data_IF_392803118333
#
_entry.id   IF_392803118333
#
_cell.length_a   1.000
_cell.length_b   1.000
_cell.length_c   1.000
_cell.angle_alpha   90.00
_cell.angle_beta   90.00
_cell.angle_gamma   90.00
#
_symmetry.space_group_name_H-M   'P 1'
#
loop_
_entity.id
_entity.type
_entity.pdbx_description
1 polymer ?
#
# COMPACT_ATOMS: atom_id res chain seq x y z
N UNK A 1 13.49 4.79 10.64
CA UNK A 1 12.95 5.64 9.54
C UNK A 1 13.28 6.91 10.00
N UNK A 2 13.93 7.17 8.18
CA UNK A 2 14.98 8.17 7.56
C UNK A 2 14.14 9.50 7.51
N UNK A 3 13.95 10.59 7.82
CA UNK A 3 13.17 11.66 7.16
C UNK A 3 14.69 12.98 6.95
N UNK A 4 14.52 13.01 5.60
CA UNK A 4 15.66 14.13 5.88
C UNK A 4 15.39 15.55 6.48
N UNK A 5 16.34 16.39 6.33
CA UNK A 5 16.26 18.05 6.76
C UNK A 5 15.01 18.52 6.28
N UNK A 6 15.00 18.04 4.90
CA UNK A 6 14.10 18.61 4.06
C UNK A 6 12.92 18.97 4.03
N UNK A 7 12.45 17.30 4.61
CA UNK A 7 10.93 16.64 4.51
C UNK A 7 11.04 15.98 3.80
N UNK A 8 12.16 15.67 2.86
CA UNK A 8 12.01 14.36 1.84
C UNK A 8 11.69 13.39 2.29
N UNK A 9 11.38 12.27 1.35
CA UNK A 9 11.42 11.03 1.77
C UNK A 9 12.19 9.74 0.94
N UNK A 10 13.07 11.22 0.03
CA UNK A 10 14.30 10.32 -0.44
C UNK A 10 14.96 9.31 -0.32
N UNK A 11 15.27 9.76 1.08
CA UNK A 11 16.18 8.71 1.84
C UNK A 11 15.78 7.42 2.59
N UNK A 12 14.74 7.63 2.55
CA UNK A 12 13.89 6.17 3.00
C UNK A 12 13.74 5.35 2.00
N UNK A 13 13.04 5.78 0.66
CA UNK A 13 12.85 4.96 -0.98
C UNK A 13 14.37 4.49 -1.20
N UNK A 14 15.79 5.26 -0.85
CA UNK A 14 17.05 4.50 -0.77
C UNK A 14 17.09 3.63 0.11
N UNK A 15 16.78 3.36 0.90
CA UNK A 15 16.62 2.68 2.13
C UNK A 15 15.84 1.04 1.50
N UNK A 16 14.96 1.78 1.59
CA UNK A 16 13.41 0.59 1.15
C UNK A 16 14.24 -0.50 -0.32
N UNK A 17 14.57 0.76 -1.26
CA UNK A 17 14.95 0.17 -2.76
C UNK A 17 16.22 -1.12 -2.44
N UNK A 18 17.21 -0.70 -1.19
CA UNK A 18 18.08 -1.44 -1.62
C UNK A 18 17.99 -3.13 -0.72
N UNK A 19 16.76 -2.58 0.70
CA UNK A 19 16.50 -4.06 1.10
C UNK A 19 15.43 -4.79 0.88
N UNK A 20 14.84 -4.16 -0.68
CA UNK A 20 13.96 -5.06 -1.27
C UNK A 20 14.71 -5.41 -2.39
N UNK A 21 15.64 -5.14 -3.34
CA UNK A 21 16.76 -5.41 -4.38
C UNK A 21 17.69 -6.75 -3.33
N UNK A 22 17.86 -6.66 -2.28
CA UNK A 22 18.61 -7.60 -1.28
C UNK A 22 17.64 -9.12 -1.77
N UNK A 23 16.19 -8.78 -1.23
CA UNK A 23 14.82 -10.16 -1.30
C UNK A 23 14.93 -10.29 -3.07
N UNK A 24 14.58 -9.26 -4.20
CA UNK A 24 14.71 -9.90 -5.20
C UNK A 24 15.59 -10.50 -6.18
N UNK A 25 17.24 -10.45 -5.44
CA UNK A 25 18.36 -10.78 -5.85
C UNK A 25 18.21 -12.20 -5.51
N UNK A 26 17.88 -12.36 -4.06
CA UNK A 26 17.63 -14.04 -3.49
C UNK A 26 16.57 -14.89 -4.28
N UNK A 27 14.91 -13.88 -4.57
CA UNK A 27 14.36 -14.63 -5.08
C UNK A 27 14.66 -15.24 -6.44
N UNK A 28 15.39 -13.86 -7.40
CA UNK A 28 15.57 -14.37 -8.85
C UNK A 28 16.00 -15.90 -8.83
N UNK A 29 17.50 -15.78 -7.83
CA UNK A 29 18.28 -17.24 -7.88
C UNK A 29 17.12 -18.41 -7.67
N UNK A 30 16.12 -18.31 -7.23
CA UNK A 30 15.72 -19.43 -7.14
C UNK A 30 14.41 -19.70 -7.85
N UNK A 31 14.21 -21.21 -7.93
CA UNK A 31 13.22 -21.56 -9.07
C UNK A 31 11.82 -22.30 -8.10
N UNK A 32 11.08 -21.39 -8.41
CA UNK A 32 9.62 -21.04 -7.42
C UNK A 32 8.38 -21.64 -8.21
N UNK A 33 7.33 -22.06 -7.67
CA UNK A 33 6.27 -22.49 -7.90
C UNK A 33 5.26 -21.05 -8.10
N UNK A 34 4.26 -21.48 -8.65
CA UNK A 34 3.19 -20.31 -8.72
C UNK A 34 2.91 -19.71 -7.11
N UNK A 35 1.79 -20.76 -6.18
CA UNK A 35 1.71 -20.08 -4.83
C UNK A 35 3.11 -20.35 -3.55
N UNK A 36 4.20 -19.99 -4.14
CA UNK A 36 5.61 -20.19 -3.75
C UNK A 36 5.86 -18.63 -3.66
N UNK A 37 6.07 -18.15 -5.10
CA UNK A 37 5.83 -17.00 -5.49
C UNK A 37 5.01 -15.92 -4.69
N UNK A 38 4.11 -16.32 -5.39
CA UNK A 38 3.23 -15.23 -4.25
C UNK A 38 3.30 -15.35 -2.78
N UNK A 39 3.15 -16.29 -2.11
CA UNK A 39 3.29 -16.76 -0.79
C UNK A 39 4.71 -15.65 -0.14
N UNK A 40 5.95 -15.65 -1.34
CA UNK A 40 7.12 -14.66 -0.51
C UNK A 40 6.52 -13.00 -0.99
N UNK A 41 5.71 -12.70 -2.46
CA UNK A 41 5.11 -11.32 -2.49
C UNK A 41 4.22 -10.93 -1.17
N UNK A 42 3.55 -11.40 -1.01
CA UNK A 42 2.86 -11.18 -0.25
C UNK A 42 2.86 -10.86 1.62
N UNK A 43 3.72 -12.38 2.22
CA UNK A 43 4.33 -12.07 3.22
C UNK A 43 5.50 -11.73 3.29
N UNK A 44 6.32 -11.20 2.41
CA UNK A 44 7.75 -10.62 2.78
C UNK A 44 8.04 -9.22 1.94
N UNK A 45 7.44 -9.18 0.60
CA UNK A 45 7.71 -7.90 -0.22
C UNK A 45 7.00 -7.00 0.68
N UNK A 46 5.85 -7.41 -0.30
CA UNK A 46 4.51 -6.46 -0.07
C UNK A 46 4.54 -5.54 1.54
N UNK A 47 4.50 -6.66 2.98
CA UNK A 47 4.53 -5.84 4.25
C UNK A 47 5.90 -4.93 4.67
N UNK A 48 7.16 -5.39 4.00
CA UNK A 48 8.34 -4.67 4.00
C UNK A 48 7.64 -3.13 3.73
N UNK A 49 7.11 -3.06 2.30
CA UNK A 49 6.77 -2.09 1.53
C UNK A 49 6.32 -0.75 2.28
N UNK A 50 4.79 -1.39 2.77
CA UNK A 50 3.71 -1.50 3.67
C UNK A 50 3.73 -0.23 4.49
N UNK A 51 4.55 -1.26 5.64
CA UNK A 51 5.04 -0.60 6.97
C UNK A 51 5.38 0.17 6.73
N UNK A 52 6.81 0.97 5.69
CA UNK A 52 6.96 2.45 5.24
C UNK A 52 5.96 2.84 4.56
N UNK A 53 5.61 2.81 3.83
CA UNK A 53 4.44 3.75 3.20
C UNK A 53 3.46 4.06 3.52
N UNK A 54 2.60 3.23 4.89
CA UNK A 54 1.81 3.49 5.67
C UNK A 54 2.10 5.48 6.14
N UNK A 55 3.32 5.41 6.55
CA UNK A 55 3.94 6.86 7.19
C UNK A 55 4.90 7.07 6.17
N UNK A 56 5.54 7.04 5.16
CA UNK A 56 6.33 7.91 4.29
C UNK A 56 5.48 8.14 3.30
N UNK A 57 5.47 9.42 2.36
CA UNK A 57 4.85 9.60 0.99
C UNK A 57 5.79 8.63 0.45
N UNK A 58 5.20 7.45 -0.41
CA UNK A 58 6.28 7.42 -2.08
C UNK A 58 5.95 8.00 -2.77
N UNK A 59 6.88 8.27 -3.83
CA UNK A 59 6.84 8.75 -4.89
C UNK A 59 6.29 7.95 -5.85
N UNK A 60 5.17 8.12 -6.47
CA UNK A 60 4.65 7.18 -7.85
C UNK A 60 5.67 6.52 -8.61
N UNK A 61 6.36 7.58 -8.93
CA UNK A 61 7.81 7.30 -9.98
C UNK A 61 8.54 5.61 -9.22
N UNK A 62 8.58 6.17 -8.08
CA UNK A 62 9.37 5.30 -7.45
C UNK A 62 8.51 3.84 -7.04
N UNK A 63 7.22 4.00 -6.81
CA UNK A 63 6.06 2.91 -6.86
C UNK A 63 6.36 1.82 -8.25
N UNK A 64 6.28 2.77 -9.07
CA UNK A 64 5.68 2.39 -10.24
C UNK A 64 7.42 1.09 -11.33
N UNK A 65 8.33 2.04 -10.55
CA UNK A 65 9.79 1.04 -10.17
C UNK A 65 10.36 -0.08 -9.76
N UNK A 66 9.83 -0.06 -8.64
CA UNK A 66 9.74 -1.15 -7.59
C UNK A 66 8.62 -2.26 -7.77
N UNK A 67 7.34 -1.72 -8.29
CA UNK A 67 6.36 -2.89 -8.87
C UNK A 67 7.27 -3.21 -10.40
N UNK A 68 8.10 -2.65 -11.07
CA UNK A 68 8.81 -3.39 -12.66
C UNK A 68 9.36 -4.38 -12.39
N UNK A 69 10.55 -4.27 -11.12
CA UNK A 69 11.35 -4.65 -10.68
C UNK A 69 10.83 -5.84 -9.71
N UNK A 70 9.57 -6.21 -9.06
CA UNK A 70 9.16 -7.20 -8.34
C UNK A 70 8.77 -7.88 -9.50
N UNK A 71 8.01 -7.41 -10.29
CA UNK A 71 7.09 -8.19 -11.36
C UNK A 71 8.54 -8.74 -12.39
N UNK A 72 9.62 -8.63 -12.96
CA UNK A 72 10.34 -9.04 -13.41
C UNK A 72 11.15 -10.27 -12.34
N UNK A 73 11.66 -9.91 -11.26
CA UNK A 73 11.90 -10.92 -10.52
C UNK A 73 10.96 -12.63 -10.38
N UNK A 74 9.93 -11.61 -10.01
CA UNK A 74 8.73 -13.13 -9.94
C UNK A 74 8.98 -13.83 -11.38
N UNK A 75 8.82 -13.09 -12.36
CA UNK A 75 8.84 -13.59 -13.72
C UNK A 75 10.34 -14.55 -13.84
N UNK A 76 11.19 -14.25 -13.57
CA UNK A 76 12.52 -15.38 -13.31
C UNK A 76 12.10 -16.30 -12.72
N UNK A 77 11.89 -16.08 -11.03
CA UNK A 77 11.98 -17.25 -10.20
C UNK A 77 11.17 -18.25 -10.53
N UNK A 78 9.84 -17.87 -11.77
CA UNK A 78 9.20 -18.84 -11.80
C UNK A 78 9.30 -19.43 -13.17
N UNK A 79 10.65 -18.98 -14.09
CA UNK A 79 10.82 -19.10 -15.22
C UNK A 79 10.15 -19.21 -16.61
N UNK A 80 9.08 -17.87 -16.12
CA UNK A 80 7.84 -17.68 -17.17
C UNK A 80 9.12 -16.13 -18.30
N UNK A 81 8.30 -16.84 -19.56
CA UNK A 81 8.51 -15.87 -20.39
C UNK A 81 8.81 -14.21 -19.92
N UNK A 82 9.63 -13.40 -20.39
CA UNK A 82 9.68 -11.96 -20.32
C UNK A 82 7.93 -11.40 -20.65
N UNK A 83 7.74 -11.39 -22.05
CA UNK A 83 6.61 -10.72 -22.52
C UNK A 83 4.99 -11.45 -21.95
N UNK A 84 5.25 -12.26 -20.69
CA UNK A 84 3.81 -12.83 -20.08
C UNK A 84 3.42 -11.60 -19.42
N UNK A 85 1.94 -11.36 -19.74
CA UNK A 85 1.29 -10.70 -19.44
C UNK A 85 1.24 -10.31 -18.04
N UNK A 86 0.90 -8.77 -17.87
CA UNK A 86 1.25 -8.28 -16.37
C UNK A 86 -0.21 -8.86 -15.73
N UNK A 87 -1.21 -8.54 -16.75
CA UNK A 87 -2.57 -8.97 -16.39
C UNK A 87 -2.63 -10.30 -16.17
N UNK A 88 -2.51 -11.22 -16.98
CA UNK A 88 -1.98 -12.53 -16.16
C UNK A 88 -1.45 -13.01 -14.86
N UNK A 89 -0.76 -11.82 -14.31
CA UNK A 89 0.14 -12.01 -12.93
C UNK A 89 -0.79 -11.93 -11.82
N UNK A 90 -1.75 -10.59 -12.21
CA UNK A 90 -2.41 -10.17 -11.13
C UNK A 90 -3.81 -10.56 -11.13
N UNK A 91 -4.17 -11.45 -12.32
CA UNK A 91 -5.67 -11.88 -12.12
C UNK A 91 -5.84 -12.83 -11.36
N UNK A 92 -6.88 -12.93 -10.17
CA UNK A 92 -6.57 -14.15 -9.05
C UNK A 92 -7.76 -15.47 -9.50
N UNK A 93 -7.96 -15.24 -10.88
CA UNK A 93 -9.28 -16.24 -11.40
C UNK A 93 -8.63 -17.27 -11.95
N UNK A 94 -7.37 -16.29 -12.93
CA UNK A 94 -6.59 -17.52 -14.25
C UNK A 94 -5.78 -17.25 -14.17
N UNK A 95 -5.04 -16.15 -12.97
CA UNK A 95 -3.28 -15.71 -13.00
C UNK A 95 -3.18 -16.32 -11.50
N UNK A 96 -1.90 -15.72 -11.44
CA UNK A 96 -1.08 -15.93 -10.46
C UNK A 96 -1.79 -15.09 -8.95
N UNK A 97 -2.43 -14.35 -9.36
CA UNK A 97 -3.51 -13.29 -8.27
C UNK A 97 -1.97 -12.58 -7.36
N UNK A 98 -0.83 -12.35 -7.77
CA UNK A 98 -0.49 -11.42 -7.66
C UNK A 98 -0.50 -9.80 -7.30
N UNK A 99 -1.15 -9.41 -5.85
CA UNK A 99 -1.84 -7.98 -6.28
C UNK A 99 -0.82 -6.75 -6.80
N UNK A 100 -1.03 -6.01 -7.07
CA UNK A 100 -0.94 -4.02 -7.49
C UNK A 100 0.15 -3.92 -6.07
N UNK A 101 1.52 -3.58 -6.34
CA UNK A 101 1.77 -2.85 -4.85
C UNK A 101 1.20 -1.43 -4.95
N UNK A 102 0.81 -0.65 -5.99
CA UNK A 102 -0.33 0.56 -6.18
C UNK A 102 -1.35 0.50 -5.16
N UNK A 103 -2.18 -0.69 -5.85
CA UNK A 103 -3.18 -1.03 -4.47
C UNK A 103 -3.64 -1.48 -3.62
N UNK A 104 -2.36 -2.14 -2.89
CA UNK A 104 -1.83 -2.78 -2.25
C UNK A 104 -1.24 -1.19 -1.10
N UNK A 105 -0.75 -0.32 -1.58
CA UNK A 105 -0.21 1.02 -0.90
C UNK A 105 -1.56 1.46 -0.35
N UNK A 106 -2.24 1.91 -1.73
CA UNK A 106 -3.59 2.81 -1.42
C UNK A 106 -4.52 2.14 -0.25
N UNK A 107 -4.67 0.81 -0.43
CA UNK A 107 -5.41 0.22 0.62
C UNK A 107 -5.15 0.26 1.74
N UNK A 108 -3.65 0.26 2.27
CA UNK A 108 -2.92 0.40 3.46
C UNK A 108 -3.26 1.83 3.83
N UNK A 109 -2.84 2.42 3.10
CA UNK A 109 -3.24 4.38 3.31
C UNK A 109 -4.84 4.37 3.49
N UNK A 110 -5.68 3.93 3.05
CA UNK A 110 -7.06 4.27 3.67
C UNK A 110 -7.48 3.41 4.96
N UNK A 111 -6.91 1.88 5.01
CA UNK A 111 -6.97 1.11 6.04
C UNK A 111 -6.82 1.92 7.16
N UNK A 112 -4.92 2.39 7.24
CA UNK A 112 -4.40 3.26 8.43
C UNK A 112 -5.46 4.57 8.68
N UNK A 113 -5.49 5.34 7.50
CA UNK A 113 -6.26 6.09 8.03
C UNK A 113 -8.08 6.28 8.84
N UNK A 114 -8.23 4.91 8.17
CA UNK A 114 -9.87 5.02 8.78
C UNK A 114 -9.36 4.42 10.23
N UNK A 115 -9.23 3.22 10.45
CA UNK A 115 -8.13 3.15 11.60
C UNK A 115 -7.57 4.46 12.94
N UNK A 116 -7.14 5.02 12.52
CA UNK A 116 -6.51 6.48 13.48
C UNK A 116 -7.97 7.64 13.25
N UNK A 117 -8.69 7.51 12.52
CA UNK A 117 -9.62 8.65 12.02
C UNK A 117 -10.83 8.10 13.63
N UNK A 118 -11.31 6.51 13.37
CA UNK A 118 -11.80 5.66 14.53
C UNK A 118 -10.93 5.48 15.71
N UNK A 119 -10.12 5.28 16.07
CA UNK A 119 -9.15 5.17 17.09
C UNK A 119 -9.58 6.46 18.15
N UNK A 120 -9.89 7.09 17.79
CA UNK A 120 -9.88 9.17 18.43
C UNK A 120 -11.56 8.04 19.64
N UNK A 121 -10.35 7.49 20.93
CA UNK A 121 -11.28 7.64 22.58
C UNK A 121 -10.93 8.96 22.44
N UNK A 122 -11.64 9.82 22.76
CA UNK A 122 -12.44 10.72 23.22
C UNK A 122 -11.67 12.20 23.85
N UNK A 123 -10.60 12.40 23.37
CA UNK A 123 -9.94 13.99 23.75
C UNK A 123 -8.90 14.57 23.14
N UNK A 124 -8.82 14.72 22.31
CA UNK A 124 -8.15 15.79 21.48
C UNK A 124 -7.64 15.55 20.51
N UNK A 125 -7.05 14.06 19.73
CA UNK A 125 -6.09 13.80 18.57
C UNK A 125 -6.85 13.79 17.17
N UNK A 126 -8.11 13.40 17.08
CA UNK A 126 -9.03 13.11 16.57
C UNK A 126 -9.78 13.80 15.73
N UNK A 127 -10.10 15.21 16.76
CA UNK A 127 -10.88 16.25 15.97
C UNK A 127 -9.94 16.97 15.08
N UNK A 128 -8.59 17.34 15.48
CA UNK A 128 -7.22 17.56 14.51
C UNK A 128 -7.48 16.66 13.07
N UNK A 129 -7.26 15.12 13.52
CA UNK A 129 -7.46 14.68 12.33
C UNK A 129 -8.39 15.10 11.04
N UNK A 130 -9.30 15.02 12.05
CA UNK A 130 -10.65 15.36 10.55
C UNK A 130 -10.84 16.52 10.35
N UNK A 131 -10.47 17.44 11.11
CA UNK A 131 -10.09 18.83 10.88
C UNK A 131 -9.10 18.87 9.57
N UNK A 132 -8.07 18.47 9.77
CA UNK A 132 -6.83 18.29 8.52
C UNK A 132 -7.49 17.53 7.58
N UNK A 133 -8.23 16.21 7.54
CA UNK A 133 -9.08 15.76 6.90
C UNK A 133 -9.97 16.40 5.18
N UNK A 134 -11.12 17.31 6.55
CA UNK A 134 -11.93 18.48 5.91
C UNK A 134 -11.08 19.25 5.29
N UNK A 135 -10.43 20.02 5.71
CA UNK A 135 -9.23 21.45 5.12
C UNK A 135 -8.69 20.81 3.62
N UNK A 136 -7.69 19.80 3.74
CA UNK A 136 -7.38 18.78 2.41
C UNK A 136 -8.67 18.57 1.77
N UNK A 137 -9.67 18.29 2.01
CA UNK A 137 -10.60 17.84 0.96
C UNK A 137 -11.76 18.64 0.83
N UNK A 138 -11.53 20.16 1.49
CA UNK A 138 -11.83 21.31 0.87
C UNK A 138 -11.19 22.07 0.02
N UNK A 139 -9.63 21.99 -0.01
CA UNK A 139 -9.13 22.46 -0.93
C UNK A 139 -9.11 21.78 -2.45
N UNK A 140 -9.31 20.49 -2.45
CA UNK A 140 -9.75 19.20 -3.35
C UNK A 140 -10.91 19.89 -3.98
N UNK A 141 -11.83 20.68 -3.55
CA UNK A 141 -13.23 20.98 -4.02
C UNK A 141 -14.00 19.51 -4.23
N UNK A 142 -13.89 18.65 -3.46
CA UNK A 142 -14.40 16.98 -3.09
C UNK A 142 -15.78 17.38 -2.78
N UNK A 143 -16.80 16.84 -3.28
CA UNK A 143 -18.14 16.71 -2.98
C UNK A 143 -18.17 16.62 -1.18
N UNK A 144 -18.82 17.45 -0.19
CA UNK A 144 -19.02 17.67 1.26
C UNK A 144 -19.46 16.27 1.59
N UNK A 145 -20.66 16.33 0.61
CA UNK A 145 -22.04 15.26 0.27
C UNK A 145 -21.21 13.76 0.67
N UNK A 146 -19.99 13.53 0.33
CA UNK A 146 -19.47 12.08 0.40
C UNK A 146 -18.96 11.58 1.89
N UNK A 147 -18.20 13.08 2.23
CA UNK A 147 -18.10 13.06 3.65
C UNK A 147 -19.09 12.30 4.89
N UNK A 148 -19.89 13.46 4.41
CA UNK A 148 -21.58 13.51 5.09
C UNK A 148 -22.13 11.61 5.57
N UNK A 149 -21.95 11.50 4.52
CA UNK A 149 -22.65 9.71 4.08
C UNK A 149 -21.82 9.14 4.76
N UNK A 150 -20.24 9.04 4.84
CA UNK A 150 -19.80 8.22 5.61
C UNK A 150 -19.76 8.31 7.47
N UNK A 151 -20.14 9.77 7.79
CA UNK A 151 -20.42 10.15 8.86
C UNK A 151 -21.72 9.67 9.46
N UNK A 152 -22.66 9.66 8.71
CA UNK A 152 -24.17 9.23 9.39
C UNK A 152 -24.51 7.08 8.84
N UNK A 153 -23.39 6.45 8.06
CA UNK A 153 -23.17 5.55 8.38
C UNK A 153 -22.76 4.85 10.29
N UNK A 154 -21.65 5.39 10.14
CA UNK A 154 -21.41 5.31 11.37
C UNK A 154 -22.47 5.35 12.80
N UNK A 155 -23.41 5.86 12.74
CA UNK A 155 -24.48 6.31 13.62
C UNK A 155 -25.49 5.28 13.54
N UNK A 156 -25.89 4.44 12.46
CA UNK A 156 -26.86 3.61 12.59
C UNK A 156 -26.37 2.10 13.04
N UNK A 157 -25.25 1.45 12.86
CA UNK A 157 -24.48 0.34 13.66
C UNK A 157 -24.43 0.95 14.94
N UNK A 158 -24.69 1.93 16.00
CA UNK A 158 -24.70 1.66 17.29
C UNK A 158 -25.66 1.86 18.11
N UNK A 159 -26.54 2.06 16.89
CA UNK A 159 -28.14 2.17 18.09
C UNK A 159 -29.52 0.58 18.06
N UNK A 160 -28.31 -0.30 17.42
CA UNK A 160 -29.34 -1.81 17.04
C UNK A 160 -28.30 -2.52 18.34
N UNK A 161 -27.67 -2.05 19.19
CA UNK A 161 -26.68 -2.81 21.06
C UNK A 161 -27.57 -2.79 21.80
N UNK A 162 -28.89 -2.25 21.81
CA UNK A 162 -29.38 -2.08 23.42
C UNK A 162 -30.62 -2.81 23.45
#
# INVERSE_FOLDING_TARGET
MHIATDGSWTKQEEVLTEKIEGFLSRLSRKSLREIQAKTVVQSVILPTILYAGAIAALSDSWVTKMETRILRAVKGAMKLRSGTSTAYIRDNKIGLGIPSLRDALDNEIISSSYLRLNQVNEKTEGCTAWQRLSDTLGELDCDQRAIQTLSCMERTETSDRH
#
